data_IF_438459408422
#
_entry.id   IF_438459408422
#
_cell.length_a   1.000
_cell.length_b   1.000
_cell.length_c   1.000
_cell.angle_alpha   90.00
_cell.angle_beta   90.00
_cell.angle_gamma   90.00
#
_symmetry.space_group_name_H-M   'P 1'
#
loop_
_entity.id
_entity.type
_entity.pdbx_description
1 polymer ?
#
# COMPACT_ATOMS: atom_id res chain seq x y z
N UNK A 1 -26.18 -8.49 -7.75
CA UNK A 1 -26.00 -8.79 -6.32
C UNK A 1 -25.32 -7.52 -5.72
N UNK A 2 -24.20 -6.51 -6.39
CA UNK A 2 -23.40 -5.53 -6.19
C UNK A 2 -24.05 -4.62 -5.29
N UNK A 3 -25.57 -4.30 -5.33
CA UNK A 3 -26.38 -3.04 -4.69
C UNK A 3 -25.88 -3.24 -3.70
N UNK A 4 -26.64 -4.55 -3.01
CA UNK A 4 -27.01 -5.43 -1.78
C UNK A 4 -25.54 -5.20 -1.09
N UNK A 5 -24.98 -5.48 -1.43
CA UNK A 5 -23.23 -5.16 -0.58
C UNK A 5 -22.93 -3.33 -0.04
N UNK A 6 -23.22 -2.79 -0.99
CA UNK A 6 -22.98 -1.19 -1.02
C UNK A 6 -24.11 -0.43 0.20
N UNK A 7 -25.51 -1.13 -0.14
CA UNK A 7 -26.48 -0.55 1.12
C UNK A 7 -26.48 -1.50 2.31
N UNK A 8 -25.70 -2.64 2.82
CA UNK A 8 -24.62 -3.00 4.31
C UNK A 8 -23.55 -1.88 4.61
N UNK A 9 -22.84 -1.24 3.70
CA UNK A 9 -22.03 -0.83 3.90
C UNK A 9 -22.25 0.48 4.36
N UNK A 10 -23.38 0.91 3.76
CA UNK A 10 -24.19 3.08 4.25
C UNK A 10 -24.83 2.66 6.06
N UNK A 11 -25.13 1.68 6.47
CA UNK A 11 -25.75 1.44 7.56
C UNK A 11 -25.21 0.62 8.31
N UNK A 12 -23.87 0.83 8.93
CA UNK A 12 -23.47 0.10 9.95
C UNK A 12 -23.36 1.21 10.63
N UNK A 13 -24.34 1.01 12.04
CA UNK A 13 -24.14 1.82 13.23
C UNK A 13 -23.53 1.07 14.33
N UNK A 14 -22.50 1.41 14.68
CA UNK A 14 -21.40 0.99 15.93
C UNK A 14 -22.18 1.59 17.10
N UNK A 15 -22.41 1.36 17.99
CA UNK A 15 -22.93 1.69 19.33
C UNK A 15 -23.93 2.88 19.38
N UNK A 16 -24.57 2.89 18.50
CA UNK A 16 -25.54 4.06 17.83
C UNK A 16 -24.98 5.23 17.58
N UNK A 17 -23.61 5.22 16.43
CA UNK A 17 -23.29 6.18 16.17
C UNK A 17 -22.82 5.82 14.47
N UNK A 18 -23.36 6.72 14.27
CA UNK A 18 -22.70 6.59 12.02
C UNK A 18 -21.56 6.52 11.83
N UNK A 19 -20.72 5.37 11.91
CA UNK A 19 -19.20 5.68 10.95
C UNK A 19 -19.12 6.54 9.73
N UNK A 20 -18.42 7.75 9.71
CA UNK A 20 -17.80 7.79 8.73
C UNK A 20 -17.47 7.42 7.86
N UNK A 21 -18.06 7.30 6.24
CA UNK A 21 -17.74 6.66 5.20
C UNK A 21 -15.96 6.71 4.50
N UNK A 22 -15.07 5.50 4.75
CA UNK A 22 -14.26 5.28 4.03
C UNK A 22 -14.04 6.49 3.15
N UNK A 23 -13.31 7.13 3.19
CA UNK A 23 -12.65 8.39 2.16
C UNK A 23 -11.36 8.49 1.64
N UNK A 24 -11.14 8.23 0.27
CA UNK A 24 -9.79 8.10 -0.47
C UNK A 24 -9.46 9.96 -0.53
N UNK A 25 -8.54 9.79 0.80
CA UNK A 25 -7.81 11.30 1.05
C UNK A 25 -6.26 11.01 0.51
N UNK A 26 -5.83 12.09 0.65
CA UNK A 26 -4.27 12.41 -0.16
C UNK A 26 -4.04 10.96 1.65
N UNK A 27 -3.98 11.71 2.50
CA UNK A 27 -3.26 10.72 4.13
C UNK A 27 -3.71 9.67 3.66
N UNK A 28 -4.87 8.95 2.99
CA UNK A 28 -4.71 7.55 2.97
C UNK A 28 -3.96 6.88 1.64
N UNK A 29 -3.59 7.70 0.68
CA UNK A 29 -2.46 7.43 -0.33
C UNK A 29 -1.39 7.86 0.50
N UNK A 30 -0.75 8.52 1.06
CA UNK A 30 1.04 8.63 2.08
C UNK A 30 0.77 7.49 3.02
N UNK A 31 -0.60 6.85 3.78
CA UNK A 31 -0.15 5.44 4.26
C UNK A 31 0.02 4.64 3.38
N UNK A 32 -0.53 3.99 2.64
CA UNK A 32 -0.61 3.19 1.81
C UNK A 32 1.02 2.98 0.86
N UNK A 33 1.37 4.37 0.73
CA UNK A 33 2.67 4.26 0.59
C UNK A 33 3.63 3.95 1.60
N UNK A 34 3.59 4.56 2.67
CA UNK A 34 4.68 3.90 3.97
C UNK A 34 3.91 2.43 4.82
N UNK A 35 3.02 2.27 4.25
CA UNK A 35 2.62 0.66 4.50
C UNK A 35 3.21 -0.80 3.55
N UNK A 36 3.17 0.01 2.54
CA UNK A 36 3.26 -0.68 0.97
C UNK A 36 4.37 -0.68 0.71
N UNK A 37 4.36 0.96 0.26
CA UNK A 37 4.93 1.59 -0.88
C UNK A 37 6.70 1.09 0.27
N UNK A 38 6.82 1.68 0.80
CA UNK A 38 8.44 1.41 1.88
C UNK A 38 8.70 -0.03 1.62
N UNK A 39 7.76 -0.88 2.75
CA UNK A 39 8.72 -1.74 2.97
C UNK A 39 8.99 -2.79 1.27
N UNK A 40 8.27 -2.27 -0.09
CA UNK A 40 8.70 -3.11 -0.67
C UNK A 40 9.99 -2.42 -1.30
N UNK A 41 10.33 -1.11 -1.39
CA UNK A 41 11.14 -0.51 -1.59
C UNK A 41 12.19 -1.18 -0.93
N UNK A 42 12.14 -1.57 0.34
CA UNK A 42 13.45 -1.81 1.36
C UNK A 42 13.77 -3.33 0.99
N UNK A 43 12.61 -4.31 0.81
CA UNK A 43 12.44 -5.13 0.21
C UNK A 43 13.56 -5.77 -0.98
N UNK A 44 12.95 -5.06 -2.28
CA UNK A 44 13.22 -5.03 -3.72
C UNK A 44 14.79 -4.59 -3.45
N UNK A 45 15.15 -3.38 -2.83
CA UNK A 45 16.95 -2.51 -2.83
C UNK A 45 17.70 -3.57 -2.16
N UNK A 46 17.02 -4.53 -0.93
CA UNK A 46 17.82 -5.57 -0.83
C UNK A 46 18.08 -6.79 -1.68
N UNK A 47 17.22 -7.37 -2.33
CA UNK A 47 17.36 -8.36 -3.36
C UNK A 47 18.26 -7.33 -4.53
N UNK A 48 18.37 -6.32 -4.85
CA UNK A 48 19.06 -5.63 -5.93
C UNK A 48 20.68 -5.80 -5.17
N UNK A 49 20.73 -5.27 -4.29
CA UNK A 49 22.44 -5.72 -3.76
C UNK A 49 22.40 -6.54 -3.66
N UNK A 50 22.09 -7.88 -3.64
CA UNK A 50 22.19 -8.93 -3.04
C UNK A 50 22.69 -9.72 -4.52
N UNK A 51 21.68 -9.36 -5.51
CA UNK A 51 21.88 -9.78 -7.02
C UNK A 51 23.84 -8.70 -7.58
N UNK A 52 23.56 -7.59 -7.54
CA UNK A 52 24.92 -6.92 -7.30
C UNK A 52 26.09 -7.68 -6.99
N UNK A 53 26.32 -8.12 -5.69
CA UNK A 53 27.31 -8.65 -5.14
C UNK A 53 27.43 -9.97 -5.51
N UNK A 54 26.66 -10.67 -5.95
CA UNK A 54 26.80 -11.99 -6.43
C UNK A 54 27.45 -11.91 -8.22
N UNK A 55 26.76 -11.31 -8.93
CA UNK A 55 26.74 -11.12 -10.43
C UNK A 55 27.81 -9.78 -10.21
N UNK A 56 28.19 -9.27 -9.75
CA UNK A 56 28.72 -8.19 -10.14
C UNK A 56 28.31 -6.68 -11.03
N UNK A 57 27.43 -7.02 -11.74
CA UNK A 57 26.33 -6.39 -12.40
C UNK A 57 25.36 -5.85 -12.06
N UNK A 58 25.07 -4.28 -12.62
CA UNK A 58 24.20 -3.23 -11.43
C UNK A 58 22.98 -3.50 -11.80
N UNK A 59 21.77 -3.26 -11.01
CA UNK A 59 20.56 -3.83 -11.44
C UNK A 59 19.28 -3.19 -10.27
N UNK A 60 18.25 -2.78 -11.23
CA UNK A 60 16.97 -2.16 -9.97
C UNK A 60 17.11 -0.78 -9.94
N UNK A 61 16.53 -1.00 -8.76
CA UNK A 61 16.38 0.84 -8.14
C UNK A 61 17.77 1.50 -8.20
N UNK A 62 18.93 0.94 -8.08
CA UNK A 62 20.38 1.41 -7.60
C UNK A 62 20.76 2.02 -9.19
N UNK A 63 20.48 1.39 -9.93
CA UNK A 63 21.45 1.60 -11.39
C UNK A 63 20.48 2.59 -12.09
N UNK A 64 19.18 3.07 -11.39
CA UNK A 64 18.84 4.72 -12.22
C UNK A 64 19.32 5.97 -11.50
N UNK A 65 20.27 5.80 -10.56
CA UNK A 65 20.74 7.01 -9.89
C UNK A 65 22.25 6.67 -9.86
#
# INVERSE_FOLDING_TARGET
MLNKLRLRRQAETVMGHRLEEPRLTLVFVLWVFVYVGLPLLVVSSLIDLLIQQITGNCTGFWCWF
#
